data_IF_695027990923
#
_entry.id   IF_695027990923
#
_cell.length_a   1.000
_cell.length_b   1.000
_cell.length_c   1.000
_cell.angle_alpha   90.00
_cell.angle_beta   90.00
_cell.angle_gamma   90.00
#
_symmetry.space_group_name_H-M   'P 1'
#
loop_
_entity.id
_entity.type
_entity.pdbx_description
1 polymer ?
#
# COMPACT_ATOMS: atom_id res chain seq x y z
N UNK A 1 -32.49 28.86 -36.79
CA UNK A 1 -31.47 28.38 -36.32
C UNK A 1 -32.56 27.92 -35.01
N UNK A 2 -32.54 26.77 -34.40
CA UNK A 2 -32.96 26.75 -33.02
C UNK A 2 -31.42 26.22 -32.42
N UNK A 3 -31.81 27.20 -31.23
CA UNK A 3 -30.45 27.43 -30.22
C UNK A 3 -30.82 26.25 -29.05
N UNK A 4 -30.62 25.40 -28.92
CA UNK A 4 -30.93 24.63 -27.64
C UNK A 4 -29.92 25.09 -26.24
N UNK A 5 -30.65 25.70 -25.84
CA UNK A 5 -30.08 26.40 -24.16
C UNK A 5 -30.12 24.96 -23.27
N UNK A 6 -28.79 24.39 -23.45
CA UNK A 6 -28.32 23.44 -22.71
C UNK A 6 -28.22 24.20 -21.13
N UNK A 7 -29.21 23.79 -20.49
CA UNK A 7 -29.58 24.34 -19.14
C UNK A 7 -29.00 23.17 -17.71
N UNK A 8 -27.88 22.96 -17.56
CA UNK A 8 -27.21 21.94 -16.90
C UNK A 8 -27.06 22.14 -15.38
N UNK A 9 -28.22 22.19 -15.03
CA UNK A 9 -28.33 21.39 -13.27
C UNK A 9 -27.50 22.65 -12.31
N UNK A 10 -28.15 23.07 -11.10
CA UNK A 10 -27.69 23.67 -10.05
C UNK A 10 -27.82 22.48 -8.66
N UNK A 11 -28.47 21.86 -9.24
CA UNK A 11 -28.33 20.44 -8.29
C UNK A 11 -27.23 19.90 -8.73
N UNK A 12 -25.77 19.96 -9.30
CA UNK A 12 -24.87 19.15 -9.01
C UNK A 12 -23.74 20.62 -8.20
N UNK A 13 -23.67 21.72 -8.05
CA UNK A 13 -23.03 22.52 -7.28
C UNK A 13 -23.27 22.68 -5.76
N UNK A 14 -23.88 22.25 -5.79
CA UNK A 14 -24.78 22.02 -4.02
C UNK A 14 -23.97 20.65 -3.70
N UNK A 15 -24.40 19.52 -3.88
CA UNK A 15 -23.17 18.66 -3.93
C UNK A 15 -21.62 18.30 -4.21
N UNK A 16 -21.42 19.10 -4.81
CA UNK A 16 -20.26 19.15 -4.98
C UNK A 16 -19.32 20.05 -3.49
N UNK A 17 -20.61 20.96 -3.21
CA UNK A 17 -20.49 22.28 -1.63
C UNK A 17 -20.05 21.37 -0.65
N UNK A 18 -21.22 20.05 -0.40
CA UNK A 18 -21.01 19.59 1.04
C UNK A 18 -20.76 18.35 0.84
N UNK A 19 -19.83 17.78 -0.72
CA UNK A 19 -18.78 17.10 -0.37
C UNK A 19 -17.06 17.92 -0.01
N UNK A 20 -17.49 18.91 -0.76
CA UNK A 20 -15.95 19.72 -0.21
C UNK A 20 -15.92 20.08 1.35
N UNK A 21 -17.25 20.43 1.98
CA UNK A 21 -17.15 20.45 3.43
C UNK A 21 -17.12 19.21 4.29
N UNK A 22 -17.36 18.48 3.86
CA UNK A 22 -16.84 16.91 4.48
C UNK A 22 -15.46 16.63 4.47
N UNK A 23 -15.03 17.01 3.35
CA UNK A 23 -13.39 16.75 2.97
C UNK A 23 -12.97 17.24 4.37
N UNK A 24 -12.79 18.80 3.99
CA UNK A 24 -12.69 19.84 5.03
C UNK A 24 -12.72 19.53 6.54
N UNK A 25 -14.14 18.71 6.74
CA UNK A 25 -14.00 18.13 8.59
C UNK A 25 -13.02 17.44 8.43
N UNK A 26 -12.88 15.99 7.37
CA UNK A 26 -12.16 14.81 7.50
C UNK A 26 -10.84 15.38 7.66
N UNK A 27 -10.43 16.18 7.07
CA UNK A 27 -8.54 16.59 7.15
C UNK A 27 -8.81 17.54 8.59
N UNK A 28 -9.28 18.43 8.64
CA UNK A 28 -9.20 18.97 10.14
C UNK A 28 -9.16 17.86 11.21
N UNK A 29 -9.86 16.95 11.40
CA UNK A 29 -10.13 16.08 12.55
C UNK A 29 -8.78 15.00 12.61
N UNK A 30 -8.51 14.61 10.92
CA UNK A 30 -7.16 14.17 11.14
C UNK A 30 -6.38 15.21 11.59
N UNK A 31 -5.67 16.40 11.00
CA UNK A 31 -4.63 17.13 11.81
C UNK A 31 -4.70 17.16 13.49
N UNK A 32 -5.98 16.89 13.89
CA UNK A 32 -6.22 17.12 15.18
C UNK A 32 -6.07 15.66 16.27
N UNK A 33 -5.52 14.93 15.57
CA UNK A 33 -5.41 13.41 16.25
C UNK A 33 -4.43 13.00 16.06
N UNK A 34 -3.32 13.67 15.42
CA UNK A 34 -1.63 13.50 15.66
C UNK A 34 -1.12 14.88 16.39
N UNK A 35 -1.35 14.32 17.84
CA UNK A 35 -0.73 14.07 19.10
C UNK A 35 -0.79 13.26 20.03
N UNK A 36 -0.72 11.55 19.97
CA UNK A 36 -0.03 11.38 21.37
C UNK A 36 1.34 10.60 20.49
N UNK A 37 2.55 11.38 20.70
CA UNK A 37 3.11 10.48 20.63
C UNK A 37 3.28 9.42 21.45
N UNK A 38 3.16 8.38 20.66
CA UNK A 38 3.67 7.01 21.65
C UNK A 38 4.10 7.07 22.73
N UNK A 39 3.82 6.74 24.25
CA UNK A 39 5.33 6.33 25.15
C UNK A 39 6.18 5.56 25.03
N UNK A 40 5.60 4.55 23.91
CA UNK A 40 6.20 3.05 23.50
C UNK A 40 7.38 3.77 22.11
N UNK A 41 6.87 5.07 21.96
CA UNK A 41 8.36 5.44 20.85
C UNK A 41 9.25 6.49 21.35
N UNK A 42 9.60 5.93 21.73
CA UNK A 42 11.13 6.00 22.91
C UNK A 42 12.11 6.71 22.02
N UNK A 43 12.42 8.09 21.80
CA UNK A 43 13.23 8.88 20.96
C UNK A 43 14.40 8.35 20.56
N UNK A 44 14.41 7.51 19.19
CA UNK A 44 15.22 6.80 18.79
C UNK A 44 16.43 7.01 19.07
N UNK A 45 17.23 6.28 20.01
CA UNK A 45 19.14 6.42 19.41
C UNK A 45 19.72 6.71 18.64
N UNK A 46 20.48 8.33 18.87
CA UNK A 46 20.73 9.13 17.94
C UNK A 46 21.93 8.07 17.10
N UNK A 47 22.09 7.37 15.96
CA UNK A 47 22.39 6.59 14.99
C UNK A 47 24.09 6.98 15.09
N UNK A 48 24.38 7.60 15.98
CA UNK A 48 25.94 8.37 16.64
C UNK A 48 26.43 7.11 17.00
N UNK A 49 26.22 6.09 17.90
CA UNK A 49 26.92 4.88 18.25
C UNK A 49 26.87 4.01 17.47
N UNK A 50 26.42 3.77 16.14
CA UNK A 50 26.89 2.76 15.06
C UNK A 50 28.65 2.89 14.63
N UNK A 51 29.28 4.37 14.69
CA UNK A 51 30.33 5.15 14.12
C UNK A 51 31.66 4.23 15.28
N UNK A 52 31.60 4.04 16.19
CA UNK A 52 31.84 3.37 17.31
C UNK A 52 32.79 1.74 16.46
N UNK A 53 31.63 1.06 16.06
CA UNK A 53 31.70 -0.16 16.18
C UNK A 53 31.38 -0.72 13.99
N UNK A 54 32.15 -0.41 13.40
CA UNK A 54 32.51 -0.05 11.68
C UNK A 54 31.68 -1.87 11.29
N UNK A 55 32.20 -2.59 12.21
CA UNK A 55 31.17 -4.09 11.52
C UNK A 55 30.01 -4.53 11.87
N UNK A 56 29.76 -3.64 12.82
CA UNK A 56 28.00 -3.72 13.06
C UNK A 56 27.41 -3.45 11.93
N UNK A 57 27.93 -1.99 11.17
CA UNK A 57 27.20 -1.08 10.17
C UNK A 57 27.58 -1.77 9.21
N UNK A 58 28.75 -2.55 8.69
CA UNK A 58 28.43 -3.75 7.64
C UNK A 58 27.70 -4.76 8.09
N UNK A 59 27.76 -5.35 8.85
CA UNK A 59 26.76 -6.53 9.03
C UNK A 59 25.46 -6.28 9.20
N UNK A 60 24.75 -4.80 9.46
CA UNK A 60 23.65 -4.75 9.46
C UNK A 60 23.17 -4.37 7.89
N UNK A 61 24.29 -4.05 7.22
CA UNK A 61 24.20 -3.80 5.70
C UNK A 61 24.37 -4.75 4.99
N UNK A 62 24.98 -5.94 5.36
CA UNK A 62 24.88 -7.05 4.64
C UNK A 62 23.39 -7.86 4.87
N UNK A 63 22.84 -8.15 6.01
CA UNK A 63 21.42 -8.43 6.41
C UNK A 63 20.72 -7.41 5.75
N UNK A 64 20.33 -6.33 5.71
CA UNK A 64 19.22 -5.63 5.07
C UNK A 64 19.84 -6.27 3.79
N UNK A 65 21.01 -6.44 3.01
CA UNK A 65 21.29 -6.65 1.41
C UNK A 65 20.30 -8.28 1.43
N UNK A 66 20.69 -9.37 2.66
CA UNK A 66 20.09 -10.43 2.07
C UNK A 66 19.27 -10.61 2.20
N UNK A 67 18.31 -9.73 3.22
CA UNK A 67 16.76 -9.52 2.98
C UNK A 67 16.00 -8.99 1.78
N UNK A 68 16.69 -8.54 1.46
CA UNK A 68 16.04 -7.68 -0.48
C UNK A 68 16.05 -8.78 -1.36
N UNK A 69 17.66 -9.57 -1.11
CA UNK A 69 17.79 -10.66 -2.52
C UNK A 69 16.73 -11.45 -1.85
N UNK A 70 16.60 -12.35 -0.98
CA UNK A 70 15.99 -12.80 -0.30
C UNK A 70 14.52 -12.88 -0.52
N UNK A 71 13.93 -11.51 -0.26
CA UNK A 71 12.69 -11.38 -0.59
C UNK A 71 12.29 -11.46 -2.45
N UNK A 72 12.96 -10.79 -3.02
CA UNK A 72 13.03 -10.48 -4.44
C UNK A 72 13.07 -12.19 -4.91
N UNK A 73 14.18 -12.75 -4.62
CA UNK A 73 13.95 -14.65 -4.83
C UNK A 73 12.29 -15.12 -4.78
N UNK A 74 11.93 -14.82 -3.55
CA UNK A 74 10.46 -15.66 -2.69
C UNK A 74 9.60 -14.76 -3.82
N UNK A 75 9.31 -13.68 -3.99
CA UNK A 75 8.55 -13.25 -4.66
C UNK A 75 8.53 -13.87 -6.30
N UNK A 76 9.30 -14.23 -6.77
CA UNK A 76 9.76 -14.81 -7.92
C UNK A 76 9.21 -16.20 -8.05
N UNK A 77 9.42 -16.71 -7.01
CA UNK A 77 9.14 -18.37 -6.48
C UNK A 77 7.30 -18.35 -6.13
N UNK A 78 6.78 -17.51 -6.02
CA UNK A 78 5.27 -17.07 -6.22
C UNK A 78 4.48 -17.15 -6.85
N UNK A 79 5.44 -16.42 -8.22
CA UNK A 79 4.66 -15.93 -9.23
C UNK A 79 5.02 -17.24 -9.95
N UNK A 80 5.99 -18.03 -9.75
CA UNK A 80 6.37 -19.38 -10.62
C UNK A 80 5.14 -20.79 -10.46
N UNK A 81 4.74 -20.44 -8.98
CA UNK A 81 4.19 -21.44 -8.24
C UNK A 81 2.77 -21.13 -9.02
N UNK A 82 2.37 -20.16 -8.58
CA UNK A 82 1.07 -19.17 -9.18
C UNK A 82 0.48 -19.21 -10.49
N UNK A 83 1.49 -19.13 -11.22
CA UNK A 83 1.69 -19.21 -13.07
C UNK A 83 1.12 -20.85 -13.33
N UNK A 84 2.05 -21.59 -12.49
CA UNK A 84 1.97 -23.07 -12.77
C UNK A 84 0.23 -23.24 -12.93
N UNK A 85 -0.12 -23.18 -11.34
CA UNK A 85 -1.45 -24.05 -10.86
C UNK A 85 -2.57 -23.17 -12.20
N UNK A 86 -2.37 -22.01 -12.42
CA UNK A 86 -3.16 -21.69 -13.32
C UNK A 86 -2.98 -21.80 -14.56
N UNK A 87 -2.06 -22.54 -15.06
CA UNK A 87 -2.21 -23.00 -16.38
C UNK A 87 -2.27 -24.56 -16.57
N UNK A 88 -2.47 -24.90 -15.35
CA UNK A 88 -2.28 -26.75 -14.97
C UNK A 88 -4.29 -26.61 -14.57
N UNK A 89 -4.80 -26.11 -14.88
CA UNK A 89 -6.10 -26.30 -14.79
C UNK A 89 -6.85 -27.37 -15.81
N UNK A 90 -6.79 -28.73 -15.52
CA UNK A 90 -6.47 -29.91 -16.09
C UNK A 90 -8.21 -30.20 -16.51
N UNK A 91 -8.32 -30.46 -17.67
CA UNK A 91 -9.88 -30.70 -18.43
C UNK A 91 -9.89 -32.21 -18.01
N UNK A 92 -10.26 -32.60 -16.81
CA UNK A 92 -10.24 -33.90 -16.45
C UNK A 92 -11.70 -34.46 -16.58
N UNK A 93 -12.00 -35.32 -17.78
CA UNK A 93 -13.25 -35.65 -18.29
C UNK A 93 -13.44 -37.46 -17.34
N UNK A 94 -13.81 -37.81 -16.31
CA UNK A 94 -13.81 -39.04 -15.76
C UNK A 94 -14.72 -40.09 -16.43
N UNK A 95 -14.26 -40.85 -16.81
CA UNK A 95 -14.93 -42.13 -17.14
C UNK A 95 -16.22 -42.18 -16.46
N UNK A 96 -17.60 -42.65 -17.81
CA UNK A 96 -18.96 -42.53 -17.35
C UNK A 96 -18.37 -44.31 -16.17
N UNK A 97 -19.32 -44.35 -14.92
CA UNK A 97 -19.60 -45.01 -14.29
C UNK A 97 -20.74 -45.98 -14.87
N UNK A 98 -20.32 -47.12 -15.55
CA UNK A 98 -21.06 -48.01 -15.89
C UNK A 98 -21.81 -48.64 -15.25
#
# INVERSE_FOLDING_TARGET
MEQVTETQAPANQDQVRVFTELVQQLLCERKSKQESEDPLVSKSVPITNFTVYPELSEAFLSIENDYTRYSTAEEKRKIKIHSYTKASSTNYKPPPLN
#
